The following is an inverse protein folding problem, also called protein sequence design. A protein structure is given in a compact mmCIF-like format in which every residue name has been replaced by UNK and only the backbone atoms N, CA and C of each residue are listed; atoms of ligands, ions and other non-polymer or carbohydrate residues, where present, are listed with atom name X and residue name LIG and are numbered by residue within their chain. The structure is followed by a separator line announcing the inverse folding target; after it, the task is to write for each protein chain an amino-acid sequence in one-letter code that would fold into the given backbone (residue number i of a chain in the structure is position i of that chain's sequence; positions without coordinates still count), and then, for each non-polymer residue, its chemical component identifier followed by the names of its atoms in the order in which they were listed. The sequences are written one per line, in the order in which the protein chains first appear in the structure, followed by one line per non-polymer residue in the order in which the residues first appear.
data_IF_105837836497
#
_entry.id   IF_105837836497
#
_cell.length_a   1.000
_cell.length_b   1.000
_cell.length_c   1.000
_cell.angle_alpha   90.00
_cell.angle_beta   90.00
_cell.angle_gamma   90.00
#
_symmetry.space_group_name_H-M   'P 1'
#
loop_
_entity.id
_entity.type
_entity.pdbx_description
1 polymer ?
#
# COMPACT_ATOMS: atom_id res chain seq x y z
N UNK A 1 -2.32 -27.76 15.86
CA UNK A 1 -1.54 -26.38 16.50
C UNK A 1 -1.70 -25.84 15.09
N UNK A 2 -2.76 -25.24 14.69
CA UNK A 2 -2.58 -24.16 13.51
C UNK A 2 -2.38 -22.48 14.33
N UNK A 3 -1.18 -22.14 14.21
CA UNK A 3 -1.25 -20.44 14.42
C UNK A 3 -1.92 -19.46 13.65
N UNK A 4 -2.95 -19.27 13.66
CA UNK A 4 -3.51 -18.17 12.87
C UNK A 4 -2.37 -17.28 13.66
N UNK A 5 -1.21 -16.88 12.96
CA UNK A 5 -0.92 -15.46 12.61
C UNK A 5 -1.80 -14.43 13.04
N UNK A 6 -2.20 -14.04 13.64
CA UNK A 6 -2.72 -12.35 13.68
C UNK A 6 -1.68 -11.62 12.86
N UNK A 7 -1.39 -11.47 11.58
CA UNK A 7 -0.96 -10.89 10.24
C UNK A 7 -1.38 -9.15 11.31
N UNK A 8 -0.63 -8.80 11.84
CA UNK A 8 -0.65 -7.57 12.28
C UNK A 8 -0.72 -6.57 10.78
N UNK A 9 -1.74 -5.97 10.19
CA UNK A 9 -1.36 -5.44 8.93
C UNK A 9 -1.67 -3.83 9.49
N UNK A 10 -0.83 -3.35 9.14
CA UNK A 10 -0.50 -1.52 9.32
C UNK A 10 -1.67 -0.45 8.40
N UNK A 11 -2.48 0.13 8.60
CA UNK A 11 -2.88 0.80 8.05
C UNK A 11 -2.73 2.05 8.10
N UNK A 12 -1.82 2.84 6.85
CA UNK A 12 -1.76 4.43 6.69
C UNK A 12 -2.56 5.04 6.12
N UNK A 13 -3.18 5.87 6.50
CA UNK A 13 -4.20 7.21 5.92
C UNK A 13 -3.06 8.14 5.20
N UNK A 14 -2.78 8.29 3.59
CA UNK A 14 -1.65 8.73 3.10
C UNK A 14 -2.19 10.22 2.61
N UNK A 15 -3.28 10.15 2.14
CA UNK A 15 -4.56 11.26 1.93
C UNK A 15 -6.03 11.30 2.11
N UNK A 16 -6.24 12.09 2.74
CA UNK A 16 -8.07 11.76 3.02
C UNK A 16 -8.64 12.15 1.73
N UNK A 17 -8.15 12.36 0.46
CA UNK A 17 -8.79 12.55 -0.55
C UNK A 17 -8.47 11.51 -1.67
N UNK A 18 -8.74 10.80 -2.71
CA UNK A 18 -8.57 10.16 -3.61
C UNK A 18 -7.90 10.97 -4.97
N UNK A 19 -6.34 10.18 -4.83
CA UNK A 19 -5.76 11.54 -6.05
C UNK A 19 -4.60 10.43 -6.47
N UNK A 20 -4.70 10.05 -7.84
CA UNK A 20 -3.97 9.14 -8.68
C UNK A 20 -2.37 10.11 -8.50
N UNK A 21 -2.47 10.81 -7.86
CA UNK A 21 -0.98 11.66 -8.21
C UNK A 21 -0.59 11.54 -6.88
N UNK A 22 -1.17 11.48 -4.93
CA UNK A 22 -0.97 11.02 -4.64
C UNK A 22 0.15 9.52 -4.53
N UNK A 23 -1.02 8.57 -5.32
CA UNK A 23 -1.24 7.64 -4.60
C UNK A 23 0.56 6.99 -5.58
N UNK A 24 0.58 7.53 -6.80
CA UNK A 24 2.29 7.81 -7.66
C UNK A 24 3.21 7.94 -7.02
N UNK A 25 2.90 8.98 -5.69
CA UNK A 25 3.96 9.53 -4.68
C UNK A 25 4.70 8.66 -3.64
N UNK A 26 3.49 8.22 -3.25
CA UNK A 26 3.30 7.20 -2.49
C UNK A 26 4.43 5.91 -2.74
N UNK A 27 3.85 5.13 -3.89
CA UNK A 27 4.52 4.18 -4.58
C UNK A 27 6.08 4.67 -4.60
N UNK A 28 6.30 5.76 -5.38
CA UNK A 28 7.85 6.31 -5.69
C UNK A 28 8.16 6.16 -4.29
N UNK A 29 7.78 6.96 -3.01
CA UNK A 29 8.66 6.70 -1.97
C UNK A 29 8.79 5.28 -1.07
N UNK A 30 7.89 4.25 -1.40
CA UNK A 30 8.03 2.97 -1.35
C UNK A 30 9.31 2.59 -1.99
N UNK A 31 9.31 2.59 -3.49
CA UNK A 31 10.41 2.00 -4.13
C UNK A 31 11.62 2.64 -3.92
N UNK A 32 11.37 3.98 -3.22
CA UNK A 32 13.01 5.05 -2.89
C UNK A 32 13.25 4.28 -1.85
N UNK A 33 12.35 4.04 -0.18
CA UNK A 33 13.00 3.23 0.51
C UNK A 33 12.97 1.82 0.86
N UNK A 34 12.66 1.02 -0.23
CA UNK A 34 12.82 -0.37 -0.03
C UNK A 34 13.59 -0.89 -2.03
N UNK A 35 15.10 -1.04 -1.56
CA UNK A 35 15.56 -1.42 -2.73
C UNK A 35 15.23 -2.96 -3.42
N UNK A 36 14.98 -3.43 -2.59
CA UNK A 36 14.76 -5.15 -2.73
C UNK A 36 13.28 -5.37 -2.98
N UNK A 37 12.46 -4.46 -3.19
CA UNK A 37 10.90 -4.59 -3.45
C UNK A 37 10.14 -5.45 -4.62
N UNK A 38 9.56 -6.00 -4.75
CA UNK A 38 8.75 -6.41 -6.35
C UNK A 38 7.59 -5.90 -5.84
N UNK A 39 7.37 -5.15 -7.18
CA UNK A 39 6.49 -4.57 -7.42
C UNK A 39 5.36 -5.48 -8.10
N UNK A 40 4.55 -5.53 -7.51
CA UNK A 40 3.44 -6.45 -8.35
C UNK A 40 2.57 -5.91 -9.59
N UNK A 41 1.42 -6.28 -10.18
CA UNK A 41 0.87 -5.55 -11.07
C UNK A 41 0.09 -4.78 -10.70
N UNK A 42 -0.28 -3.70 -11.34
CA UNK A 42 -1.18 -3.02 -10.87
C UNK A 42 -2.58 -2.93 -11.20
N UNK A 43 -3.48 -3.31 -10.24
CA UNK A 43 -4.81 -3.22 -10.42
C UNK A 43 -5.61 -2.59 -10.71
N UNK A 44 -6.93 -2.82 -11.29
CA UNK A 44 -7.57 -0.99 -11.22
C UNK A 44 -8.86 -1.58 -11.53
N UNK A 45 -9.53 -1.34 -10.29
CA UNK A 45 -10.97 -1.49 -10.46
C UNK A 45 -12.06 -1.00 -11.31
N UNK A 46 -13.16 -1.62 -11.90
CA UNK A 46 -14.29 -1.13 -12.91
C UNK A 46 -14.54 0.69 -12.34
N UNK A 47 -14.84 1.14 -11.17
CA UNK A 47 -15.07 2.30 -10.79
C UNK A 47 -13.68 3.42 -11.05
N UNK A 48 -12.53 2.62 -11.26
CA UNK A 48 -11.31 3.52 -11.30
C UNK A 48 -10.66 3.54 -10.28
N UNK A 49 -10.86 2.78 -9.00
CA UNK A 49 -9.62 2.42 -7.93
C UNK A 49 -8.62 1.83 -8.44
N UNK A 50 -7.53 2.38 -7.54
CA UNK A 50 -6.00 2.02 -8.26
C UNK A 50 -5.75 0.83 -7.33
N UNK A 51 -5.19 -0.27 -7.16
CA UNK A 51 -4.19 -1.29 -6.41
C UNK A 51 -3.43 -1.64 -6.92
N UNK A 52 -2.26 -1.26 -6.15
CA UNK A 52 -0.90 -1.32 -6.10
C UNK A 52 0.02 -2.24 -5.03
N UNK A 53 -0.15 -3.70 -5.38
CA UNK A 53 0.72 -4.44 -4.57
C UNK A 53 2.66 -4.74 -4.75
N UNK A 54 2.84 -4.51 -3.60
CA UNK A 54 4.49 -4.72 -3.40
C UNK A 54 4.33 -5.70 -2.28
N UNK A 55 5.84 -6.90 -2.92
CA UNK A 55 6.57 -7.17 -2.14
C UNK A 55 7.73 -7.71 -1.34
N UNK A 56 7.67 -7.07 0.04
CA UNK A 56 9.50 -7.00 0.40
C UNK A 56 9.63 -8.04 1.14
N UNK A 57 10.75 -8.82 0.80
CA UNK A 57 11.28 -10.15 2.20
C UNK A 57 9.47 -11.32 2.39
N UNK A 58 9.09 -11.32 1.10
CA UNK A 58 7.78 -12.62 1.79
C UNK A 58 6.73 -11.67 2.56
N UNK A 59 6.46 -10.13 2.48
CA UNK A 59 5.69 -9.65 2.95
C UNK A 59 4.73 -8.65 2.01
N UNK A 60 3.69 -8.50 2.07
CA UNK A 60 3.18 -7.72 1.22
C UNK A 60 2.47 -6.49 1.88
N UNK A 61 2.70 -5.54 0.80
CA UNK A 61 2.37 -4.04 1.11
C UNK A 61 1.74 -3.65 -0.02
N UNK A 62 0.38 -3.17 0.56
CA UNK A 62 -0.62 -2.82 -0.56
C UNK A 62 -1.12 -1.36 -0.68
N UNK A 63 -1.07 -0.65 -1.59
CA UNK A 63 -1.67 0.84 -1.76
C UNK A 63 -2.94 1.07 -2.66
N UNK A 64 -3.71 1.45 -2.20
CA UNK A 64 -4.99 1.61 -2.12
C UNK A 64 -5.29 3.29 -2.63
N UNK A 65 -5.63 3.85 -4.04
CA UNK A 65 -6.30 4.87 -4.18
C UNK A 65 -8.02 4.74 -4.69
N UNK A 66 -8.67 4.67 -3.69
CA UNK A 66 -10.06 4.24 -3.47
C UNK A 66 -11.02 5.25 -3.66
N UNK A 67 -11.79 4.98 -5.02
CA UNK A 67 -13.10 6.09 -5.55
C UNK A 67 -13.52 6.52 -4.21
N UNK A 68 -14.52 5.45 -3.89
CA UNK A 68 -14.93 5.16 -3.01
C UNK A 68 -15.60 5.42 -1.50
N UNK A 69 -13.98 4.96 -1.15
CA UNK A 69 -13.63 5.82 0.05
C UNK A 69 -13.60 7.29 0.13
N UNK A 70 -12.78 7.15 -1.23
CA UNK A 70 -12.14 8.87 -1.45
C UNK A 70 -11.11 9.20 -0.66
N UNK A 71 -10.30 8.03 -0.48
CA UNK A 71 -8.96 8.37 0.05
C UNK A 71 -7.68 7.67 -0.53
N UNK A 72 -6.54 8.15 -0.21
CA UNK A 72 -5.10 6.77 -0.65
C UNK A 72 -4.53 6.55 0.64
N UNK A 73 -4.74 4.76 0.38
CA UNK A 73 -4.01 4.46 2.31
C UNK A 73 -3.20 3.46 1.67
N UNK A 74 -2.25 2.70 2.58
CA UNK A 74 -1.39 2.07 2.45
C UNK A 74 -1.60 0.53 3.43
N UNK A 75 -1.95 -0.14 3.21
CA UNK A 75 -1.91 -1.70 4.06
C UNK A 75 -0.94 -1.98 3.98
N UNK A 76 0.04 -2.49 5.02
CA UNK A 76 1.57 -3.35 5.04
C UNK A 76 1.51 -4.10 6.00
N UNK A 77 2.08 -5.51 6.14
CA UNK A 77 2.52 -6.64 6.38
C UNK A 77 3.91 -6.18 7.77
N UNK A 78 3.64 -5.26 7.48
CA UNK A 78 5.24 -4.47 7.73
C UNK A 78 5.26 -3.18 8.38
N UNK A 79 6.03 -2.78 9.68
CA UNK A 79 5.92 -1.31 9.77
C UNK A 79 6.07 -0.44 9.03
N UNK A 80 5.28 0.51 8.90
CA UNK A 80 6.14 1.37 7.60
C UNK A 80 5.68 2.81 8.06
N UNK A 81 5.90 3.04 9.68
CA UNK A 81 5.88 4.07 10.50
C UNK A 81 7.10 4.80 10.43
N UNK A 82 8.15 4.50 10.58
CA UNK A 82 9.45 5.64 9.74
C UNK A 82 8.94 5.74 8.08
N UNK A 83 8.34 5.20 7.10
CA UNK A 83 8.15 5.93 5.79
C UNK A 83 7.06 6.95 5.80
N UNK A 84 6.14 6.77 6.54
CA UNK A 84 5.12 8.34 6.46
C UNK A 84 5.24 9.00 7.83
N UNK A 85 6.26 9.27 8.51
CA UNK A 85 6.11 10.16 9.88
C UNK A 85 6.34 11.46 9.13
#
# INVERSE_FOLDING_TARGET
MIFMLDKRIYDYTIFPNNSPQKFDECCKKIEKEFSDLHKNKLLIDVDGSLIQTYKYNGKDIDVYDDYDVGAVYVKSEIDLDNLFK
#
